data_IF_805636863616
#
_entry.id   IF_805636863616
#
_cell.length_a   1.000
_cell.length_b   1.000
_cell.length_c   1.000
_cell.angle_alpha   90.00
_cell.angle_beta   90.00
_cell.angle_gamma   90.00
#
_symmetry.space_group_name_H-M   'P 1'
#
loop_
_entity.id
_entity.type
_entity.pdbx_description
1 polymer ?
#
# COMPACT_ATOMS: atom_id res chain seq x y z
N UNK A 1 30.84 12.33 -2.13
CA UNK A 1 30.11 11.71 -1.69
C UNK A 1 30.38 10.87 -0.09
N UNK A 2 30.22 11.74 1.01
CA UNK A 2 30.44 11.09 2.08
C UNK A 2 30.40 10.11 3.07
N UNK A 3 29.45 9.45 2.24
CA UNK A 3 28.63 7.95 2.80
C UNK A 3 28.88 7.24 1.79
N UNK A 4 29.17 6.81 1.04
CA UNK A 4 29.34 6.40 -0.48
C UNK A 4 27.83 6.10 -0.99
N UNK A 5 26.88 6.40 -0.46
CA UNK A 5 25.63 6.48 -0.72
C UNK A 5 25.14 7.04 -2.01
N UNK A 6 24.54 5.74 -3.10
CA UNK A 6 23.92 6.54 -4.40
C UNK A 6 22.85 7.25 -4.25
N UNK A 7 22.34 8.34 -4.89
CA UNK A 7 20.95 8.29 -4.73
C UNK A 7 20.10 8.17 -6.18
N UNK A 8 19.71 7.61 -6.75
CA UNK A 8 18.76 6.83 -7.96
C UNK A 8 17.31 8.00 -8.12
N UNK A 9 16.72 8.34 -8.68
CA UNK A 9 15.81 9.25 -9.07
C UNK A 9 15.07 7.88 -9.51
N UNK A 10 13.29 7.75 -9.27
CA UNK A 10 12.78 6.91 -9.91
C UNK A 10 11.45 8.38 -10.08
N UNK A 11 10.61 8.00 -11.07
CA UNK A 11 9.56 9.11 -12.06
C UNK A 11 8.73 8.56 -12.48
N UNK A 12 7.75 9.05 -13.22
CA UNK A 12 6.90 8.10 -14.27
C UNK A 12 7.07 8.97 -15.34
N UNK A 13 6.56 7.78 -16.53
CA UNK A 13 7.03 8.41 -17.74
C UNK A 13 5.82 7.90 -19.03
N UNK A 14 5.14 7.37 -17.93
CA UNK A 14 3.84 7.02 -18.80
C UNK A 14 2.31 6.93 -17.95
N UNK A 15 2.11 5.84 -16.91
CA UNK A 15 1.33 5.51 -16.03
C UNK A 15 1.41 6.96 -14.45
N UNK A 16 0.52 6.37 -13.70
CA UNK A 16 0.27 7.11 -12.36
C UNK A 16 0.84 8.54 -12.47
N UNK A 17 0.68 9.24 -13.16
CA UNK A 17 0.49 11.00 -13.36
C UNK A 17 -1.20 11.20 -13.37
N UNK A 18 -1.78 10.81 -12.51
CA UNK A 18 -3.20 11.09 -12.34
C UNK A 18 -3.00 12.39 -11.54
N UNK A 19 -2.62 12.91 -10.49
CA UNK A 19 -2.09 14.10 -9.59
C UNK A 19 -1.46 15.03 -10.58
N UNK A 20 -0.63 15.48 -11.77
CA UNK A 20 -0.48 16.34 -12.76
C UNK A 20 -1.86 16.31 -13.49
N UNK A 21 -2.10 14.87 -14.23
CA UNK A 21 -3.01 14.99 -15.16
C UNK A 21 -4.04 15.43 -14.92
N UNK A 22 -4.83 15.92 -14.03
CA UNK A 22 -6.00 16.47 -13.23
C UNK A 22 -6.03 17.85 -14.05
N UNK A 23 -4.74 18.30 -14.38
CA UNK A 23 -5.26 20.05 -14.51
C UNK A 23 -5.63 20.06 -16.17
N UNK A 24 -6.24 21.32 -16.97
CA UNK A 24 -6.43 21.25 -17.62
C UNK A 24 -5.73 21.30 -19.13
N UNK A 25 -4.52 22.09 -18.38
CA UNK A 25 -3.13 22.37 -19.65
C UNK A 25 -2.79 21.06 -20.02
N UNK A 26 -2.89 19.98 -19.41
CA UNK A 26 -2.09 18.88 -19.67
C UNK A 26 -3.28 17.93 -20.53
N UNK A 27 -4.36 18.19 -21.02
CA UNK A 27 -5.59 17.31 -21.40
C UNK A 27 -4.91 16.88 -23.17
N UNK A 28 -4.15 18.04 -23.40
CA UNK A 28 -3.74 17.62 -25.01
C UNK A 28 -2.46 16.56 -24.64
N UNK A 29 -2.10 16.25 -23.37
CA UNK A 29 -1.19 14.85 -23.45
C UNK A 29 -1.16 13.60 -22.84
N UNK A 30 -3.48 13.67 -22.67
CA UNK A 30 -3.65 12.71 -21.37
C UNK A 30 -4.63 11.82 -22.47
N UNK A 31 -3.79 10.51 -22.32
CA UNK A 31 -5.19 9.41 -22.83
C UNK A 31 -5.70 8.51 -22.21
N UNK A 32 -5.47 8.73 -20.76
CA UNK A 32 -6.40 8.24 -19.67
C UNK A 32 -5.77 9.26 -18.94
N UNK A 33 -7.27 8.51 -17.72
CA UNK A 33 -7.31 9.55 -15.72
C UNK A 33 -5.36 9.95 -15.68
N UNK A 34 -4.59 8.74 -15.83
CA UNK A 34 -3.61 8.82 -15.22
C UNK A 34 -2.42 8.27 -15.89
N UNK A 35 -2.48 8.12 -17.40
CA UNK A 35 -2.14 7.56 -18.62
C UNK A 35 -1.55 8.71 -19.77
N UNK A 36 -0.14 8.91 -20.07
CA UNK A 36 0.05 9.84 -21.12
C UNK A 36 -0.14 9.56 -22.40
N UNK A 37 -0.50 10.82 -23.08
CA UNK A 37 -0.86 10.41 -24.81
C UNK A 37 0.62 9.77 -25.46
N UNK A 38 0.94 8.59 -25.79
CA UNK A 38 1.85 8.04 -26.68
C UNK A 38 1.97 9.26 -28.05
N UNK A 39 3.08 9.10 -28.74
CA UNK A 39 2.81 9.71 -30.04
C UNK A 39 2.41 11.10 -30.04
N UNK A 40 2.30 11.48 -28.95
CA UNK A 40 2.07 13.14 -29.04
C UNK A 40 3.26 13.77 -28.79
N UNK A 41 3.89 15.03 -29.69
CA UNK A 41 4.38 15.28 -29.29
C UNK A 41 5.05 16.31 -27.87
N UNK A 42 4.06 16.94 -27.71
CA UNK A 42 3.98 17.68 -26.41
C UNK A 42 4.04 16.88 -24.72
N UNK A 43 3.71 15.04 -25.15
CA UNK A 43 4.34 14.53 -24.28
C UNK A 43 5.41 14.23 -23.94
N UNK A 44 6.27 14.25 -25.52
CA UNK A 44 7.52 14.37 -25.07
C UNK A 44 8.73 15.04 -25.01
N UNK A 45 7.56 16.86 -24.81
CA UNK A 45 8.61 18.01 -24.46
C UNK A 45 8.57 18.10 -22.83
N UNK A 46 7.14 16.88 -22.71
CA UNK A 46 6.81 17.30 -21.23
C UNK A 46 7.77 16.39 -20.39
N UNK A 47 8.37 14.88 -20.77
CA UNK A 47 8.98 13.87 -20.35
C UNK A 47 10.88 14.51 -20.08
N UNK A 48 11.22 14.96 -21.49
CA UNK A 48 12.37 16.12 -21.92
C UNK A 48 12.64 16.61 -20.23
N UNK A 49 11.64 17.46 -20.21
CA UNK A 49 11.35 18.39 -19.20
C UNK A 49 12.00 17.82 -18.08
N UNK A 50 10.85 16.88 -17.69
CA UNK A 50 11.22 16.18 -16.24
C UNK A 50 12.67 15.73 -16.44
N UNK A 51 13.03 14.98 -17.01
CA UNK A 51 14.37 14.24 -17.50
C UNK A 51 15.62 15.23 -17.34
N UNK A 52 15.36 16.20 -17.77
CA UNK A 52 16.58 17.87 -18.00
C UNK A 52 16.37 18.04 -16.59
N UNK A 53 15.21 18.12 -15.69
CA UNK A 53 15.02 18.42 -14.19
C UNK A 53 16.06 17.11 -13.55
N UNK A 54 15.60 16.44 -13.73
CA UNK A 54 16.36 15.23 -12.74
C UNK A 54 17.52 15.20 -12.95
N UNK A 55 18.20 15.15 -14.25
CA UNK A 55 19.85 15.70 -14.41
C UNK A 55 20.58 16.74 -14.22
N UNK A 56 19.46 17.83 -13.87
CA UNK A 56 20.45 19.27 -13.02
C UNK A 56 20.25 18.84 -11.41
N UNK A 57 19.15 17.76 -10.73
CA UNK A 57 19.41 17.60 -9.23
C UNK A 57 20.09 16.37 -8.85
N UNK A 58 20.34 15.64 -9.81
CA UNK A 58 21.14 14.43 -9.53
C UNK A 58 22.56 14.10 -10.32
N UNK A 59 23.61 13.35 -9.50
CA UNK A 59 24.84 13.12 -10.02
C UNK A 59 24.56 11.80 -10.35
N UNK A 60 24.27 10.75 -10.14
CA UNK A 60 23.75 9.41 -10.63
C UNK A 60 23.48 9.52 -12.65
N UNK A 61 23.96 8.62 -12.81
CA UNK A 61 23.67 8.20 -13.99
C UNK A 61 22.36 7.22 -14.23
N UNK A 62 22.02 6.36 -13.75
CA UNK A 62 21.45 5.52 -13.12
C UNK A 62 19.63 6.44 -12.74
N UNK A 63 18.08 6.25 -13.67
CA UNK A 63 17.08 6.53 -13.68
C UNK A 63 16.33 5.59 -13.19
N UNK A 64 15.14 5.41 -12.57
CA UNK A 64 13.87 4.61 -12.72
C UNK A 64 13.09 5.15 -13.64
N UNK A 65 12.20 4.92 -14.51
CA UNK A 65 11.47 5.59 -15.97
C UNK A 65 9.95 5.21 -15.32
N UNK A 66 9.64 4.35 -14.74
CA UNK A 66 8.65 3.82 -14.03
C UNK A 66 7.96 2.77 -15.16
N UNK A 67 7.00 3.12 -15.84
CA UNK A 67 6.59 2.35 -16.84
C UNK A 67 5.50 1.13 -16.51
N UNK A 68 4.92 1.40 -15.35
CA UNK A 68 4.22 0.14 -14.69
C UNK A 68 2.51 0.68 -14.72
N UNK A 69 1.48 -0.55 -14.52
CA UNK A 69 0.20 -0.68 -14.33
C UNK A 69 -0.53 0.64 -15.82
N UNK A 70 -0.06 0.74 -16.55
CA UNK A 70 -0.95 1.36 -17.97
C UNK A 70 -2.01 0.70 -18.48
N UNK A 71 -2.46 0.02 -17.46
CA UNK A 71 -3.59 -1.11 -18.10
C UNK A 71 -4.56 -0.33 -19.21
N UNK A 72 -4.75 0.80 -19.31
CA UNK A 72 -5.01 1.73 -20.13
C UNK A 72 -4.64 2.00 -21.62
N UNK A 73 -3.59 1.96 -21.48
CA UNK A 73 -2.92 2.41 -22.77
C UNK A 73 -3.73 1.58 -24.36
N UNK A 74 -3.75 3.09 -24.82
CA UNK A 74 -4.00 2.88 -26.50
C UNK A 74 -5.55 2.87 -26.21
N UNK A 75 -6.25 2.95 -25.17
CA UNK A 75 -7.90 3.04 -25.11
C UNK A 75 -8.12 3.91 -24.53
N UNK A 76 -7.57 5.34 -24.37
CA UNK A 76 -8.75 6.39 -24.33
C UNK A 76 -8.33 7.61 -25.75
N UNK A 77 -8.05 8.76 -25.91
CA UNK A 77 -7.77 9.73 -26.25
C UNK A 77 -6.98 9.00 -27.70
N UNK A 78 -5.91 8.25 -27.44
CA UNK A 78 -5.22 7.63 -28.16
C UNK A 78 -6.27 6.70 -29.16
N UNK A 79 -6.77 5.77 -28.71
CA UNK A 79 -7.82 5.29 -29.38
C UNK A 79 -9.06 5.91 -30.54
N UNK A 80 -9.47 7.19 -29.76
CA UNK A 80 -9.70 8.00 -30.91
C UNK A 80 -9.57 8.94 -31.56
N UNK A 81 -7.88 8.78 -31.57
CA UNK A 81 -7.32 9.66 -32.71
C UNK A 81 -6.43 8.40 -33.60
N UNK A 82 -5.89 7.40 -32.90
CA UNK A 82 -5.57 6.32 -33.89
C UNK A 82 -6.08 5.29 -34.29
N UNK A 83 -7.28 4.97 -33.78
CA UNK A 83 -7.78 3.89 -34.01
C UNK A 83 -7.68 2.95 -32.76
N UNK A 84 -8.26 1.22 -33.08
CA UNK A 84 -7.91 0.03 -32.65
C UNK A 84 -5.93 0.44 -33.31
N UNK A 85 -5.26 0.11 -32.50
CA UNK A 85 -3.54 -0.55 -32.25
C UNK A 85 -3.18 -1.56 -31.96
N UNK A 86 -2.29 -2.26 -31.92
CA UNK A 86 -1.53 -3.22 -30.91
C UNK A 86 -0.77 -2.59 -29.99
N UNK A 87 -0.93 -2.21 -28.61
CA UNK A 87 -0.78 -2.09 -27.43
C UNK A 87 0.76 -2.44 -27.17
N UNK A 88 1.74 -3.44 -27.65
CA UNK A 88 2.91 -3.80 -27.64
C UNK A 88 3.76 -2.44 -28.33
N UNK A 89 3.12 -3.02 -29.21
CA UNK A 89 3.63 -1.59 -30.35
C UNK A 89 4.06 -0.44 -30.10
N UNK A 90 2.29 -0.25 -29.66
CA UNK A 90 2.19 1.51 -28.66
C UNK A 90 3.32 1.88 -27.96
N UNK A 91 3.59 0.37 -26.57
CA UNK A 91 4.46 0.68 -25.93
C UNK A 91 6.09 0.75 -25.95
N UNK A 92 6.69 -0.18 -27.17
CA UNK A 92 7.87 0.05 -27.79
C UNK A 92 7.92 0.98 -28.23
N UNK A 93 7.04 2.19 -28.84
CA UNK A 93 7.36 3.23 -29.58
C UNK A 93 7.90 4.18 -28.33
N UNK A 94 6.71 4.32 -27.80
CA UNK A 94 7.04 5.07 -26.51
C UNK A 94 8.55 5.04 -25.83
N UNK A 95 8.32 3.61 -25.48
CA UNK A 95 9.96 3.74 -24.88
C UNK A 95 10.93 3.59 -25.90
N UNK A 96 11.18 3.53 -26.82
CA UNK A 96 12.56 4.24 -27.76
C UNK A 96 12.69 5.21 -27.95
N UNK A 97 11.54 6.36 -27.67
CA UNK A 97 11.60 7.48 -26.91
C UNK A 97 12.14 8.26 -26.29
N UNK A 98 11.42 7.39 -25.03
CA UNK A 98 11.67 7.80 -23.58
C UNK A 98 13.42 7.93 -23.54
N UNK A 99 14.00 6.39 -24.05
CA UNK A 99 15.08 5.61 -24.34
C UNK A 99 16.27 6.86 -24.79
N UNK A 100 15.87 7.39 -26.05
CA UNK A 100 16.37 8.57 -27.25
C UNK A 100 16.73 9.72 -26.19
N UNK A 101 15.39 9.77 -24.86
CA UNK A 101 15.77 11.26 -24.28
C UNK A 101 16.50 11.18 -23.12
N UNK A 102 16.19 9.98 -22.42
CA UNK A 102 17.32 9.55 -21.38
C UNK A 102 19.03 9.19 -21.87
N UNK A 103 18.83 9.19 -23.15
CA UNK A 103 20.63 8.74 -23.76
C UNK A 103 21.16 10.39 -23.97
N UNK A 104 20.15 11.25 -24.65
CA UNK A 104 20.91 12.75 -24.42
C UNK A 104 21.36 13.49 -23.57
N UNK A 105 21.04 12.65 -22.23
CA UNK A 105 21.47 13.23 -20.88
C UNK A 105 22.05 12.17 -20.14
N UNK A 106 22.47 11.43 -20.91
CA UNK A 106 23.75 10.35 -20.37
C UNK A 106 22.97 9.75 -19.01
N UNK A 107 21.72 9.44 -19.61
CA UNK A 107 20.95 8.40 -18.40
C UNK A 107 21.20 6.63 -18.85
N UNK A 108 21.35 5.56 -17.35
CA UNK A 108 21.18 4.28 -17.65
C UNK A 108 19.82 4.31 -17.27
N UNK A 109 18.66 4.32 -17.96
CA UNK A 109 17.60 3.72 -17.33
C UNK A 109 16.85 2.26 -16.96
N UNK A 110 16.46 1.93 -15.63
CA UNK A 110 15.45 1.00 -15.61
C UNK A 110 14.57 1.31 -15.20
N UNK A 111 13.61 -0.02 -15.71
CA UNK A 111 11.57 0.13 -16.04
C UNK A 111 11.10 -0.91 -15.01
N UNK A 112 9.76 -0.70 -14.49
CA UNK A 112 9.44 -1.99 -14.01
C UNK A 112 8.94 -2.82 -15.43
N UNK A 113 9.10 -4.27 -15.29
CA UNK A 113 8.85 -5.24 -16.27
C UNK A 113 7.38 -5.10 -16.55
N UNK A 114 6.63 -5.45 -15.60
CA UNK A 114 4.77 -5.85 -15.72
C UNK A 114 4.35 -5.60 -16.82
N UNK A 115 4.69 -4.55 -17.43
CA UNK A 115 3.50 -4.51 -19.12
C UNK A 115 4.05 -4.86 -19.64
N UNK A 116 5.42 -5.79 -19.76
CA UNK A 116 5.17 -6.71 -20.84
C UNK A 116 4.99 -8.35 -21.00
N UNK A 117 4.43 -8.56 -19.78
CA UNK A 117 4.46 -9.92 -18.92
C UNK A 117 2.78 -9.62 -19.41
N UNK A 118 2.19 -8.71 -18.69
CA UNK A 118 0.90 -8.26 -18.56
C UNK A 118 -0.32 -8.58 -20.23
N UNK A 119 0.33 -7.51 -20.81
CA UNK A 119 0.09 -7.57 -22.61
C UNK A 119 0.47 -8.99 -22.95
N UNK A 120 1.41 -9.87 -22.66
CA UNK A 120 1.54 -11.34 -22.91
C UNK A 120 0.04 -12.34 -22.64
N UNK A 121 -0.33 -11.89 -21.27
CA UNK A 121 -1.26 -12.20 -20.83
C UNK A 121 -2.83 -12.73 -21.53
N UNK A 122 -3.53 -13.56 -22.07
CA UNK A 122 -4.59 -13.25 -22.05
C UNK A 122 -6.24 -12.88 -21.75
N UNK A 123 -5.36 -12.39 -20.42
CA UNK A 123 -6.29 -11.33 -19.24
C UNK A 123 -6.11 -10.46 -18.65
N UNK A 124 -4.62 -9.84 -18.87
CA UNK A 124 -3.56 -8.99 -18.12
C UNK A 124 -3.16 -9.21 -17.26
N UNK A 125 -3.51 -10.15 -16.65
CA UNK A 125 -3.00 -10.59 -15.32
C UNK A 125 -0.95 -10.61 -15.43
N UNK A 126 -0.50 -10.12 -14.25
CA UNK A 126 0.80 -10.25 -14.35
C UNK A 126 1.27 -11.49 -13.77
N UNK A 127 1.01 -12.20 -12.92
CA UNK A 127 1.53 -13.62 -12.47
C UNK A 127 0.81 -14.64 -12.98
N UNK A 128 0.59 -14.94 -14.36
CA UNK A 128 0.47 -15.92 -15.41
C UNK A 128 1.66 -16.75 -15.46
N UNK A 129 1.86 -17.71 -15.05
CA UNK A 129 2.96 -18.89 -15.66
C UNK A 129 2.27 -19.72 -17.24
N UNK A 130 1.43 -19.25 -17.82
CA UNK A 130 0.64 -19.37 -18.67
C UNK A 130 1.53 -18.19 -20.12
N UNK A 131 1.74 -17.20 -19.11
CA UNK A 131 2.24 -16.12 -20.14
C UNK A 131 3.70 -16.28 -20.78
N UNK A 132 3.34 -16.82 -21.99
CA UNK A 132 4.30 -17.06 -22.75
C UNK A 132 4.49 -15.61 -23.57
N UNK A 133 5.51 -15.25 -22.98
CA UNK A 133 6.38 -13.94 -23.52
C UNK A 133 6.52 -14.23 -24.78
N UNK A 134 6.16 -13.26 -26.01
CA UNK A 134 6.46 -13.10 -27.22
C UNK A 134 7.67 -14.03 -27.76
N UNK A 135 8.51 -14.97 -28.63
CA UNK A 135 9.45 -15.42 -28.62
C UNK A 135 10.37 -13.97 -29.30
N UNK A 136 10.08 -13.07 -29.72
CA UNK A 136 10.69 -11.68 -30.09
C UNK A 136 10.45 -10.43 -29.70
N UNK A 137 10.85 -10.96 -27.67
CA UNK A 137 10.48 -9.81 -26.72
C UNK A 137 11.61 -9.11 -26.75
N UNK A 138 13.10 -9.93 -26.91
CA UNK A 138 14.50 -9.03 -27.10
C UNK A 138 14.29 -7.61 -28.05
N UNK A 139 13.85 -8.07 -29.30
CA UNK A 139 13.77 -7.37 -30.14
C UNK A 139 12.67 -6.11 -30.05
N UNK A 140 12.39 -6.16 -29.20
CA UNK A 140 10.92 -5.32 -28.74
C UNK A 140 11.22 -4.44 -27.11
N UNK A 141 12.41 -5.06 -26.80
CA UNK A 141 13.14 -4.12 -25.85
C UNK A 141 14.41 -3.32 -26.49
N UNK A 142 14.42 -1.84 -26.16
CA UNK A 142 15.45 -1.55 -26.38
C UNK A 142 16.83 -1.63 -25.59
N UNK A 143 18.02 -1.64 -26.58
CA UNK A 143 18.89 -1.92 -25.73
C UNK A 143 19.67 -0.89 -24.71
N UNK A 144 20.05 -1.36 -23.46
CA UNK A 144 20.68 -0.24 -22.69
C UNK A 144 19.78 -0.24 -21.24
N UNK A 145 18.50 -1.11 -21.56
CA UNK A 145 17.23 -0.92 -20.30
C UNK A 145 17.11 -1.91 -19.36
N UNK A 146 17.58 -1.78 -17.85
CA UNK A 146 17.24 -2.66 -16.92
C UNK A 146 16.12 -3.15 -16.84
N UNK A 147 15.13 -4.37 -16.25
CA UNK A 147 14.41 -4.55 -15.86
C UNK A 147 13.72 -4.73 -14.40
N UNK A 148 13.19 -4.31 -13.95
CA UNK A 148 12.52 -4.47 -12.18
C UNK A 148 11.70 -5.37 -12.45
N UNK A 149 12.06 -6.47 -12.03
CA UNK A 149 11.12 -7.70 -11.35
C UNK A 149 10.61 -7.05 -10.19
N UNK A 150 9.20 -6.49 -10.04
CA UNK A 150 8.85 -6.08 -8.90
C UNK A 150 7.69 -7.32 -8.06
N UNK A 151 7.85 -7.54 -6.38
CA UNK A 151 7.36 -8.88 -6.12
C UNK A 151 7.26 -9.09 -4.67
N UNK A 152 5.98 -8.21 -4.04
CA UNK A 152 5.77 -8.11 -2.44
C UNK A 152 4.75 -8.94 -1.84
N UNK A 153 4.35 -9.74 -2.58
CA UNK A 153 2.87 -10.54 -2.23
C UNK A 153 3.51 -12.17 -2.03
N UNK A 154 3.94 -12.86 -3.08
CA UNK A 154 3.68 -14.40 -2.90
C UNK A 154 5.38 -14.80 -2.37
N UNK A 155 5.22 -16.22 -1.10
CA UNK A 155 5.74 -16.55 -0.04
C UNK A 155 6.24 -17.95 -0.81
N UNK A 156 6.55 -18.24 -1.66
CA UNK A 156 6.72 -19.11 -2.86
C UNK A 156 8.02 -18.78 -3.67
N UNK A 157 9.61 -19.89 -2.91
CA UNK A 157 10.49 -19.65 -3.74
C UNK A 157 10.49 -20.41 -5.33
N UNK A 158 9.65 -21.04 -5.56
CA UNK A 158 9.63 -21.51 -6.81
C UNK A 158 8.84 -20.38 -8.07
N UNK A 159 8.18 -19.28 -7.23
CA UNK A 159 7.65 -18.66 -8.00
C UNK A 159 8.74 -17.80 -8.24
N UNK A 160 9.19 -17.34 -7.40
CA UNK A 160 10.25 -16.10 -7.65
C UNK A 160 11.37 -16.77 -8.61
N UNK A 161 11.82 -18.22 -8.64
CA UNK A 161 12.69 -18.55 -9.07
C UNK A 161 11.85 -18.93 -10.96
N UNK A 162 11.18 -19.03 -11.10
CA UNK A 162 10.07 -18.99 -12.51
C UNK A 162 10.12 -17.48 -12.88
N UNK A 163 9.82 -16.57 -12.22
CA UNK A 163 9.72 -15.44 -12.63
C UNK A 163 11.23 -14.90 -13.11
N UNK A 164 12.11 -15.27 -11.97
CA UNK A 164 13.34 -14.93 -12.55
C UNK A 164 13.86 -14.88 -13.87
N UNK A 165 13.70 -16.66 -14.42
CA UNK A 165 14.23 -17.07 -15.24
C UNK A 165 13.35 -16.19 -16.42
N UNK A 166 11.64 -16.36 -16.43
CA UNK A 166 11.06 -15.36 -17.71
C UNK A 166 11.92 -13.86 -17.36
N UNK A 167 12.13 -13.48 -16.71
CA UNK A 167 12.88 -12.41 -16.95
C UNK A 167 14.16 -12.31 -17.61
N UNK A 168 15.38 -12.82 -17.14
CA UNK A 168 16.14 -13.16 -18.06
C UNK A 168 16.09 -13.87 -19.32
N UNK A 169 14.88 -14.19 -19.93
CA UNK A 169 14.70 -13.80 -21.63
C UNK A 169 14.67 -13.02 -22.13
N UNK A 170 14.33 -12.00 -21.55
CA UNK A 170 14.44 -10.22 -21.61
C UNK A 170 15.82 -9.85 -22.46
N UNK A 171 16.36 -10.88 -22.28
CA UNK A 171 18.18 -10.18 -22.84
C UNK A 171 19.09 -9.06 -22.07
N UNK A 172 18.08 -8.39 -20.78
CA UNK A 172 18.74 -7.54 -20.30
C UNK A 172 18.73 -7.44 -18.93
N UNK A 173 19.58 -6.54 -18.11
CA UNK A 173 19.68 -6.88 -16.85
C UNK A 173 18.40 -6.80 -15.60
N UNK A 174 18.35 -7.83 -14.78
CA UNK A 174 17.71 -7.90 -13.99
C UNK A 174 17.51 -7.42 -12.65
N UNK A 175 16.72 -6.76 -12.19
CA UNK A 175 16.79 -5.77 -10.89
C UNK A 175 16.16 -6.40 -10.05
N UNK A 176 15.94 -7.02 -8.69
CA UNK A 176 14.83 -7.21 -8.28
C UNK A 176 14.08 -5.94 -6.95
N UNK A 177 13.29 -6.22 -7.14
CA UNK A 177 12.58 -4.77 -5.64
C UNK A 177 11.46 -5.66 -5.20
N UNK A 178 12.16 -6.13 -3.88
CA UNK A 178 11.18 -6.34 -2.91
C UNK A 178 10.46 -5.40 -1.95
N UNK A 179 9.90 -5.36 -0.92
CA UNK A 179 8.93 -4.34 0.30
C UNK A 179 8.88 -4.84 1.40
N UNK A 180 8.65 -3.08 1.72
CA UNK A 180 8.46 -3.42 3.14
C UNK A 180 7.40 -2.84 3.52
N UNK A 181 6.42 -3.25 4.01
CA UNK A 181 4.99 -3.42 3.76
C UNK A 181 4.28 -2.10 4.37
N UNK A 182 4.54 -0.77 4.05
CA UNK A 182 3.71 0.09 4.30
C UNK A 182 2.66 0.70 3.57
N UNK A 183 1.96 -0.08 2.62
CA UNK A 183 0.73 0.74 2.19
C UNK A 183 -0.59 0.13 1.79
N UNK A 184 -0.87 -0.71 2.92
CA UNK A 184 -2.19 -0.96 3.53
C UNK A 184 -2.78 -0.63 4.36
N UNK A 185 -2.25 0.29 5.40
CA UNK A 185 -3.12 1.45 5.89
C UNK A 185 -2.13 1.96 6.81
N UNK A 186 -2.72 2.19 8.07
CA UNK A 186 -2.05 3.34 9.09
C UNK A 186 -0.57 2.85 10.14
N UNK A 187 -0.86 1.38 9.27
CA UNK A 187 0.47 0.62 10.01
C UNK A 187 1.15 -0.05 9.23
N UNK A 188 2.46 -0.43 9.86
CA UNK A 188 3.28 -1.34 8.91
C UNK A 188 2.73 -2.65 8.77
N UNK A 189 2.97 -3.72 7.79
CA UNK A 189 2.42 -4.84 8.06
C UNK A 189 4.04 -5.84 7.51
N UNK A 190 4.51 -6.14 8.92
CA UNK A 190 5.91 -6.73 9.49
C UNK A 190 5.84 -8.33 8.48
N UNK A 191 4.62 -8.66 9.47
CA UNK A 191 4.52 -10.49 8.33
C UNK A 191 4.72 -10.65 7.12
N UNK A 192 3.74 -10.03 6.99
CA UNK A 192 3.91 -9.89 5.00
C UNK A 192 5.12 -9.62 4.95
N UNK A 193 6.01 -8.48 5.29
CA UNK A 193 7.04 -8.06 4.57
C UNK A 193 7.88 -8.97 4.64
N UNK A 194 8.20 -10.06 5.81
CA UNK A 194 8.75 -11.03 5.98
C UNK A 194 8.87 -12.59 5.36
N UNK A 195 7.44 -12.73 5.04
CA UNK A 195 6.68 -13.80 4.50
C UNK A 195 7.09 -13.85 2.75
N UNK A 196 7.14 -12.38 2.65
CA UNK A 196 7.45 -12.29 0.96
C UNK A 196 9.25 -12.33 0.85
N UNK A 197 9.75 -11.40 1.37
CA UNK A 197 10.96 -10.60 0.98
C UNK A 197 12.36 -11.67 1.73
N UNK A 198 11.75 -13.10 2.48
CA UNK A 198 12.74 -14.00 3.13
C UNK A 198 12.82 -14.79 1.91
N UNK A 199 11.75 -15.74 1.80
CA UNK A 199 11.60 -16.23 0.24
C UNK A 199 12.50 -15.73 -1.00
N UNK A 200 12.18 -14.57 -1.56
CA UNK A 200 12.81 -13.40 -2.47
C UNK A 200 14.01 -13.26 -2.57
N UNK A 201 14.49 -13.18 -1.50
CA UNK A 201 16.16 -12.52 -1.49
C UNK A 201 16.70 -13.74 -1.84
N UNK A 202 17.16 -14.84 -0.55
CA UNK A 202 17.20 -15.50 -1.24
C UNK A 202 17.22 -16.59 -2.64
N UNK A 203 16.12 -16.49 -3.04
CA UNK A 203 16.24 -17.03 -4.77
C UNK A 203 16.89 -16.07 -5.52
N UNK A 204 16.95 -14.48 -5.19
CA UNK A 204 18.00 -13.59 -5.76
C UNK A 204 19.12 -14.07 -6.01
N UNK A 205 19.51 -14.27 -4.28
CA UNK A 205 21.07 -14.74 -4.30
C UNK A 205 21.75 -15.57 -5.03
N UNK A 206 20.71 -16.94 -4.69
CA UNK A 206 21.34 -18.58 -6.06
C UNK A 206 20.80 -17.94 -7.24
N UNK A 207 20.22 -17.01 -7.88
CA UNK A 207 20.57 -16.22 -9.17
C UNK A 207 21.20 -15.59 -9.43
N UNK A 208 22.04 -15.06 -8.43
CA UNK A 208 22.91 -13.91 -8.73
C UNK A 208 22.57 -12.97 -9.01
N UNK A 209 21.41 -12.47 -8.92
CA UNK A 209 20.73 -11.02 -8.69
C UNK A 209 21.64 -10.40 -7.80
N UNK A 210 22.19 -8.90 -8.11
CA UNK A 210 22.86 -8.22 -7.39
C UNK A 210 22.41 -6.66 -6.66
N UNK A 211 21.41 -6.71 -7.49
CA UNK A 211 21.00 -5.08 -7.35
C UNK A 211 19.59 -5.21 -7.03
N UNK A 212 18.90 -4.43 -5.61
CA UNK A 212 17.75 -5.35 -4.81
C UNK A 212 17.33 -3.70 -4.24
N UNK A 213 16.42 -3.58 -4.67
CA UNK A 213 15.15 -2.30 -3.58
C UNK A 213 14.10 -3.04 -2.84
N UNK A 214 14.01 -2.15 -1.65
CA UNK A 214 13.57 -1.73 -0.83
C UNK A 214 12.14 -1.15 -0.75
N UNK A 215 11.12 -1.48 -1.58
CA UNK A 215 10.05 -0.58 -1.91
C UNK A 215 9.45 -0.57 -0.29
N UNK A 216 9.03 1.25 -0.10
CA UNK A 216 8.18 1.25 1.00
C UNK A 216 6.85 2.24 0.48
N UNK A 217 5.74 1.80 -0.44
CA UNK A 217 4.72 2.42 -1.10
C UNK A 217 4.20 2.96 0.18
N UNK A 218 3.48 3.81 -0.28
CA UNK A 218 2.70 5.06 0.37
C UNK A 218 0.55 5.33 0.01
N UNK A 219 0.52 3.86 -0.66
CA UNK A 219 -0.57 3.51 -1.37
C UNK A 219 -1.84 4.62 -0.62
N UNK A 220 -2.87 5.16 -1.15
CA UNK A 220 -4.08 5.91 -0.77
C UNK A 220 -3.97 6.17 0.20
N UNK A 221 -2.59 7.20 -0.03
CA UNK A 221 -2.29 8.74 0.57
C UNK A 221 -1.90 8.49 1.95
N UNK A 222 -0.43 7.81 2.12
CA UNK A 222 0.61 7.60 2.82
C UNK A 222 0.44 7.49 4.18
N UNK A 223 -0.71 6.49 4.80
CA UNK A 223 -1.20 6.93 6.20
C UNK A 223 -0.24 6.12 6.94
N UNK A 224 0.91 5.51 6.88
CA UNK A 224 2.03 4.68 7.55
C UNK A 224 2.92 5.49 7.28
N UNK A 225 3.47 5.95 8.56
CA UNK A 225 5.12 6.69 8.91
C UNK A 225 6.14 5.90 8.32
N UNK A 226 6.97 6.48 7.35
CA UNK A 226 7.93 5.92 6.57
C UNK A 226 9.35 5.08 8.24
N UNK A 227 8.76 5.91 9.42
CA UNK A 227 9.80 4.92 10.21
C UNK A 227 9.16 4.01 10.70
N UNK A 228 8.05 3.56 10.68
CA UNK A 228 7.75 2.13 11.45
C UNK A 228 8.51 1.15 10.21
N UNK A 229 9.02 1.46 9.00
CA UNK A 229 10.09 0.29 8.15
C UNK A 229 11.58 -0.17 8.74
N UNK A 230 11.75 0.68 9.73
CA UNK A 230 13.12 0.39 10.16
C UNK A 230 13.82 -1.14 10.38
N UNK A 231 12.75 -1.80 11.02
CA UNK A 231 12.70 -2.98 10.99
C UNK A 231 13.24 -4.22 10.29
N UNK A 232 12.53 -3.72 8.68
CA UNK A 232 12.01 -4.31 7.72
C UNK A 232 13.34 -4.27 6.90
N UNK A 233 13.62 -2.75 6.62
CA UNK A 233 14.83 -2.62 5.98
C UNK A 233 16.32 -2.60 6.92
N UNK A 234 16.77 -3.35 7.94
CA UNK A 234 18.01 -3.63 8.79
C UNK A 234 17.76 -5.27 7.34
N UNK A 235 16.56 -5.84 7.35
CA UNK A 235 16.42 -6.87 6.89
C UNK A 235 17.29 -7.34 5.86
N UNK A 236 16.86 -6.58 4.88
CA UNK A 236 17.61 -6.20 3.29
C UNK A 236 19.25 -5.87 3.47
N UNK A 237 19.62 -5.06 5.08
CA UNK A 237 20.70 -4.75 5.06
C UNK A 237 21.42 -6.15 5.38
N UNK A 238 20.79 -6.94 6.51
CA UNK A 238 21.61 -7.80 7.08
C UNK A 238 22.13 -9.13 5.67
N UNK A 239 21.05 -9.08 4.70
CA UNK A 239 21.17 -9.97 3.60
C UNK A 239 23.00 -9.65 2.75
N UNK A 240 23.39 -8.47 2.55
CA UNK A 240 24.52 -7.83 2.17
C UNK A 240 25.88 -8.22 3.31
N UNK A 241 25.83 -8.40 4.65
CA UNK A 241 26.56 -8.94 5.81
C UNK A 241 26.80 -9.70 6.55
N UNK A 242 25.37 -10.31 6.65
CA UNK A 242 25.06 -11.92 7.34
C UNK A 242 24.99 -13.25 6.33
N UNK A 243 26.15 -13.85 6.75
CA UNK A 243 25.89 -15.57 5.73
C UNK A 243 24.67 -15.83 5.82
N UNK A 244 24.52 -16.03 7.47
CA UNK A 244 23.38 -16.82 7.91
C UNK A 244 21.64 -16.35 8.13
N UNK A 245 21.42 -15.07 7.54
CA UNK A 245 20.28 -14.48 7.39
C UNK A 245 19.42 -14.77 8.58
N UNK A 246 19.90 -15.12 9.85
CA UNK A 246 19.06 -14.91 10.94
C UNK A 246 18.08 -14.17 11.73
N UNK A 247 17.08 -14.34 11.90
CA UNK A 247 16.18 -13.42 13.01
C UNK A 247 16.74 -12.94 14.06
N UNK A 248 17.39 -13.89 14.24
CA UNK A 248 18.56 -13.27 16.16
C UNK A 248 19.34 -12.92 15.76
N UNK A 249 20.16 -12.60 14.89
CA UNK A 249 21.35 -11.69 14.42
C UNK A 249 20.37 -10.07 14.06
N UNK A 250 19.40 -10.30 12.96
CA UNK A 250 18.66 -9.08 12.86
C UNK A 250 18.39 -8.60 14.29
N UNK A 251 17.81 -9.20 15.01
CA UNK A 251 17.78 -8.13 16.39
C UNK A 251 18.86 -7.61 16.67
N UNK A 252 19.42 -8.35 16.81
CA UNK A 252 21.03 -8.09 17.44
C UNK A 252 21.37 -6.65 16.67
N UNK A 253 21.34 -6.86 15.19
CA UNK A 253 22.10 -5.94 14.71
C UNK A 253 21.24 -4.82 14.35
N UNK A 254 19.60 -4.81 14.67
CA UNK A 254 19.20 -3.40 14.67
C UNK A 254 19.24 -3.24 16.16
N UNK A 255 19.40 -3.79 17.11
CA UNK A 255 19.83 -3.00 18.49
C UNK A 255 21.03 -2.21 18.29
N UNK A 256 22.05 -2.56 17.86
CA UNK A 256 23.46 -1.84 17.47
C UNK A 256 23.35 -0.39 16.42
N UNK A 257 22.83 -1.17 15.35
CA UNK A 257 22.46 -0.08 14.41
C UNK A 257 21.45 1.00 14.74
N UNK A 258 20.25 1.20 15.71
CA UNK A 258 19.52 1.91 15.90
C UNK A 258 19.24 2.07 17.17
N UNK A 259 19.48 1.37 17.69
CA UNK A 259 19.52 1.40 19.81
C UNK A 259 18.30 1.11 20.03
N UNK A 260 17.38 0.92 19.31
CA UNK A 260 15.92 -0.09 19.96
C UNK A 260 16.17 -0.98 19.73
N UNK A 261 15.18 -1.83 20.52
CA UNK A 261 14.39 -3.41 20.73
C UNK A 261 13.89 -3.83 19.84
N UNK A 262 14.40 -4.52 18.80
CA UNK A 262 13.15 -5.01 17.58
C UNK A 262 12.02 -5.07 17.99
N UNK A 263 11.68 -6.08 19.29
CA UNK A 263 10.13 -6.10 19.44
C UNK A 263 9.41 -5.03 19.55
N UNK A 264 9.80 -3.49 20.14
CA UNK A 264 9.31 -2.58 19.82
C UNK A 264 8.65 -2.22 18.74
N UNK A 265 9.20 -2.73 17.40
CA UNK A 265 8.40 -2.28 16.41
C UNK A 265 7.81 -3.44 15.45
N UNK A 266 7.88 -4.62 15.86
CA UNK A 266 7.07 -5.83 15.64
C UNK A 266 5.40 -5.66 16.67
N UNK A 267 5.15 -4.36 17.78
CA UNK A 267 4.49 -3.78 18.28
C UNK A 267 4.01 -2.65 17.16
N UNK A 268 4.15 -2.32 16.25
CA UNK A 268 3.94 -1.01 15.29
C UNK A 268 2.92 -2.16 14.47
N UNK A 269 3.13 -3.14 14.16
CA UNK A 269 2.81 -4.18 12.83
C UNK A 269 1.11 -4.52 14.06
N UNK A 270 0.21 -3.91 14.14
CA UNK A 270 -1.15 -3.81 14.94
C UNK A 270 -1.95 -5.06 14.10
N UNK A 271 -1.60 -5.71 12.72
CA UNK A 271 -2.90 -6.27 12.21
C UNK A 271 -1.95 -8.01 11.76
N UNK A 272 -1.11 -8.26 12.63
CA UNK A 272 -0.18 -9.36 12.86
C UNK A 272 -1.23 -10.09 14.01
N UNK A 273 -2.09 -10.98 13.35
CA UNK A 273 -3.04 -11.94 14.22
C UNK A 273 -2.30 -13.01 14.68
N UNK A 274 -0.91 -13.39 14.67
CA UNK A 274 -0.22 -14.44 15.01
C UNK A 274 -0.83 -15.79 13.98
N UNK A 275 -1.83 -15.86 13.59
CA UNK A 275 -2.25 -17.15 12.50
C UNK A 275 -2.38 -16.57 10.87
N UNK A 276 -2.04 -17.45 9.79
CA UNK A 276 -2.41 -17.08 8.80
C UNK A 276 -3.49 -16.68 8.63
N UNK A 277 -4.18 -16.00 8.41
CA UNK A 277 -5.75 -15.40 8.67
C UNK A 277 -6.43 -16.49 7.55
N UNK A 278 -5.79 -17.05 6.38
CA UNK A 278 -6.60 -18.06 5.55
C UNK A 278 -5.59 -18.93 4.57
N UNK A 279 -5.55 -19.85 4.79
CA UNK A 279 -4.49 -20.83 3.83
C UNK A 279 -6.00 -21.45 3.05
N UNK A 280 -6.37 -21.06 2.07
CA UNK A 280 -6.63 -22.53 0.91
C UNK A 280 -5.93 -23.14 0.53
N UNK A 281 -6.03 -24.35 0.24
CA UNK A 281 -5.58 -25.64 0.15
C UNK A 281 -4.79 -25.46 -1.32
N UNK A 282 -4.07 -24.67 -1.56
CA UNK A 282 -3.34 -24.12 -3.06
C UNK A 282 -4.43 -22.37 -3.64
N UNK A 283 -4.28 -21.23 -2.99
CA UNK A 283 -4.67 -20.06 -3.71
C UNK A 283 -4.28 -19.96 -5.48
N UNK A 284 -4.86 -19.70 -6.10
CA UNK A 284 -4.61 -19.67 -7.45
C UNK A 284 -3.75 -18.26 -7.50
N UNK A 285 -3.53 -18.06 -8.61
CA UNK A 285 -2.27 -17.22 -8.60
C UNK A 285 -2.68 -15.46 -8.20
N UNK A 286 -3.71 -15.46 -8.64
CA UNK A 286 -4.34 -13.76 -8.65
C UNK A 286 -5.31 -13.69 -7.15
N UNK A 287 -5.16 -14.66 -6.53
CA UNK A 287 -5.37 -14.38 -5.30
C UNK A 287 -4.53 -13.89 -4.14
N UNK A 288 -3.37 -13.82 -4.57
CA UNK A 288 -2.08 -13.77 -3.46
C UNK A 288 -2.41 -12.24 -2.67
N UNK A 289 -2.65 -11.52 -3.33
CA UNK A 289 -3.40 -9.39 -2.87
C UNK A 289 -4.65 -9.81 -1.73
N UNK A 290 -5.33 -11.26 -2.31
CA UNK A 290 -7.21 -10.83 -1.13
C UNK A 290 -6.47 -11.47 0.43
N UNK A 291 -5.39 -12.14 0.38
CA UNK A 291 -4.80 -12.91 1.60
C UNK A 291 -3.99 -11.82 2.62
N UNK A 292 -3.60 -10.74 2.24
CA UNK A 292 -2.87 -9.57 3.04
C UNK A 292 -4.13 -8.88 4.03
N UNK A 293 -3.75 -9.22 4.83
CA UNK A 293 -4.85 -8.37 6.06
C UNK A 293 -4.22 -7.00 6.46
N UNK A 294 -5.40 -6.25 6.43
CA UNK A 294 -5.25 -4.42 6.86
C UNK A 294 -6.13 -4.22 7.64
N UNK A 295 -7.10 -5.15 8.27
CA UNK A 295 -8.19 -4.75 9.45
C UNK A 295 -8.31 -3.71 10.42
N UNK A 296 -7.01 -3.10 10.57
CA UNK A 296 -6.91 -1.94 11.12
C UNK A 296 -7.45 -0.22 10.81
N UNK A 297 -7.46 -0.39 9.15
CA UNK A 297 -7.70 0.55 8.42
C UNK A 297 -8.93 0.29 8.17
N UNK A 298 -9.99 -0.75 8.11
CA UNK A 298 -11.17 -1.07 7.87
C UNK A 298 -11.85 -0.64 9.13
N UNK A 299 -10.88 -1.47 10.65
CA UNK A 299 -11.59 -0.75 11.30
C UNK A 299 -11.78 0.81 11.78
N UNK A 300 -10.50 1.30 11.49
CA UNK A 300 -10.50 2.43 12.01
C UNK A 300 -11.61 3.62 10.83
N UNK A 301 -11.92 3.48 9.59
CA UNK A 301 -12.33 3.73 9.04
C UNK A 301 -14.45 3.58 8.45
N UNK A 302 -14.47 2.37 9.22
CA UNK A 302 -15.75 2.07 9.02
C UNK A 302 -16.87 2.86 9.57
N UNK A 303 -17.74 3.01 8.89
CA UNK A 303 -18.89 3.94 9.88
C UNK A 303 -19.80 3.15 11.03
N UNK A 304 -19.65 3.21 12.22
CA UNK A 304 -20.54 2.37 13.10
C UNK A 304 -21.70 2.24 12.83
N UNK A 305 -22.76 3.50 12.25
CA UNK A 305 -24.01 2.90 12.24
C UNK A 305 -24.19 1.86 11.20
N UNK A 306 -23.07 1.85 10.09
CA UNK A 306 -23.60 0.99 8.46
C UNK A 306 -22.97 0.00 8.55
N UNK A 307 -22.20 -0.22 9.59
CA UNK A 307 -21.00 -1.59 9.77
C UNK A 307 -21.09 -2.39 8.82
N UNK A 308 -20.52 -1.86 7.70
CA UNK A 308 -19.90 -2.57 6.58
C UNK A 308 -19.43 -3.58 6.46
N UNK A 309 -18.24 -4.01 7.84
CA UNK A 309 -17.32 -5.13 7.76
C UNK A 309 -17.85 -5.57 9.53
N UNK A 310 -18.90 -5.34 9.96
CA UNK A 310 -19.64 -5.61 10.89
C UNK A 310 -20.00 -6.88 10.98
N UNK A 311 -20.87 -7.81 9.31
CA UNK A 311 -20.76 -9.15 9.65
C UNK A 311 -19.56 -10.35 9.32
N UNK A 312 -18.21 -9.30 8.96
CA UNK A 312 -16.42 -10.39 8.60
C UNK A 312 -16.37 -10.45 10.31
N UNK A 313 -16.01 -8.97 10.80
CA UNK A 313 -15.50 -9.10 12.09
C UNK A 313 -16.11 -9.63 13.66
N UNK A 314 -17.71 -9.85 13.41
CA UNK A 314 -18.29 -10.89 14.09
C UNK A 314 -17.42 -12.31 14.70
N UNK A 315 -16.84 -12.62 13.87
CA UNK A 315 -15.97 -14.15 13.81
C UNK A 315 -14.64 -14.01 14.40
N UNK A 316 -14.69 -12.89 14.38
CA UNK A 316 -13.01 -12.36 15.49
C UNK A 316 -12.86 -11.43 16.64
N UNK A 317 -11.80 -11.96 17.70
CA UNK A 317 -11.60 -11.52 18.89
C UNK A 317 -10.61 -10.51 18.28
N UNK A 318 -11.11 -9.15 17.69
CA UNK A 318 -10.74 -8.12 17.22
C UNK A 318 -10.38 -6.71 18.87
N UNK A 319 -11.28 -7.29 19.40
CA UNK A 319 -10.68 -6.26 20.84
C UNK A 319 -9.68 -6.87 22.01
N UNK A 320 -10.03 -8.05 22.63
CA UNK A 320 -8.87 -8.60 22.82
C UNK A 320 -7.28 -8.41 22.14
N UNK A 321 -7.68 -8.53 20.71
CA UNK A 321 -5.77 -8.39 20.27
C UNK A 321 -5.47 -7.14 20.28
N UNK A 322 -6.36 -5.91 19.98
CA UNK A 322 -5.77 -4.65 19.75
C UNK A 322 -5.68 -4.46 21.56
N UNK A 323 -6.60 -5.01 22.33
CA UNK A 323 -6.60 -3.99 23.55
C UNK A 323 -4.30 -4.87 23.98
N UNK A 324 -4.50 -6.15 23.66
CA UNK A 324 -3.27 -6.72 23.73
C UNK A 324 -2.08 -6.17 23.43
N UNK A 325 -1.89 -5.44 22.26
CA UNK A 325 -1.19 -4.15 21.74
C UNK A 325 -1.22 -3.17 22.32
N UNK A 326 -2.01 -2.63 22.73
CA UNK A 326 -1.97 -1.46 23.62
C UNK A 326 -1.11 -1.54 24.95
N UNK A 327 -1.68 -2.56 25.79
CA UNK A 327 -1.03 -3.49 26.91
C UNK A 327 0.32 -3.22 26.87
N UNK A 328 1.08 -3.64 25.72
CA UNK A 328 2.53 -4.29 25.60
C UNK A 328 2.90 -2.31 25.31
N UNK A 329 2.22 -1.37 24.60
CA UNK A 329 3.32 -0.19 24.13
C UNK A 329 3.23 0.60 25.13
N UNK A 330 1.85 0.42 26.11
CA UNK A 330 2.17 1.11 27.71
C UNK A 330 3.30 0.38 28.33
N UNK A 331 4.10 -0.64 28.32
CA UNK A 331 4.71 -1.07 29.14
C UNK A 331 6.14 -0.52 28.18
N UNK A 332 6.21 -0.21 27.20
CA UNK A 332 7.36 0.25 26.52
C UNK A 332 8.25 1.11 27.32
N UNK A 333 9.69 1.26 27.36
CA UNK A 333 10.33 2.37 27.25
C UNK A 333 10.61 2.90 25.95
N UNK A 334 10.07 4.44 25.39
CA UNK A 334 10.64 4.40 24.03
C UNK A 334 11.56 5.91 24.33
N UNK A 335 12.40 5.91 23.80
CA UNK A 335 13.41 6.65 23.47
C UNK A 335 12.62 8.06 23.28
N UNK A 336 12.79 9.33 23.33
CA UNK A 336 12.37 10.41 22.66
C UNK A 336 12.55 10.58 21.23
N UNK A 337 13.22 10.08 20.45
CA UNK A 337 13.34 10.20 19.23
C UNK A 337 12.41 9.37 18.25
N UNK A 338 12.13 8.80 18.97
CA UNK A 338 10.83 7.66 18.39
C UNK A 338 9.97 7.87 19.36
N UNK A 339 9.05 8.79 19.88
CA UNK A 339 8.17 9.22 20.69
C UNK A 339 6.94 9.60 20.60
N UNK A 340 6.91 10.13 19.04
CA UNK A 340 5.65 10.57 18.11
C UNK A 340 4.63 9.38 17.47
N UNK A 341 5.87 8.57 17.30
CA UNK A 341 5.48 7.18 16.18
C UNK A 341 4.77 6.79 17.19
N UNK A 342 5.23 6.28 18.27
CA UNK A 342 4.63 5.07 19.81
C UNK A 342 3.37 5.93 20.18
N UNK A 343 3.58 7.08 20.49
CA UNK A 343 2.76 8.35 20.96
C UNK A 343 1.11 7.97 20.22
N UNK A 344 1.46 8.23 18.69
CA UNK A 344 0.45 8.00 17.45
C UNK A 344 -0.06 6.79 17.95
N UNK A 345 0.47 5.39 17.97
CA UNK A 345 0.24 4.19 18.09
C UNK A 345 -0.32 3.91 19.30
N UNK A 346 0.05 4.01 20.01
CA UNK A 346 -1.08 3.96 21.56
C UNK A 346 -1.78 4.67 21.46
N UNK A 347 -2.44 5.52 20.75
CA UNK A 347 -3.86 6.40 20.09
C UNK A 347 -4.50 5.57 19.55
N UNK A 348 -3.37 4.83 18.08
CA UNK A 348 -4.51 4.45 17.14
C UNK A 348 -5.18 2.89 17.91
N UNK A 349 -4.15 2.10 18.59
CA UNK A 349 -4.72 1.14 19.01
C UNK A 349 -5.88 1.02 19.83
N UNK A 350 -5.70 2.13 20.90
CA UNK A 350 -6.82 2.68 21.75
C UNK A 350 -8.39 2.87 20.91
N UNK A 351 -8.16 3.53 19.72
CA UNK A 351 -9.35 3.87 18.75
C UNK A 351 -9.62 2.61 18.01
N UNK A 352 -8.46 1.50 17.88
CA UNK A 352 -9.20 0.49 17.05
C UNK A 352 -9.66 -0.55 18.38
N UNK A 353 -9.35 -0.95 19.45
CA UNK A 353 -9.28 -1.44 20.41
C UNK A 353 -11.41 -1.11 20.59
N UNK A 354 -11.26 -0.09 21.10
CA UNK A 354 -12.67 0.56 21.12
C UNK A 354 -13.60 0.22 20.28
N UNK A 355 -13.41 0.77 18.82
CA UNK A 355 -14.30 0.92 17.45
C UNK A 355 -14.70 -0.89 16.94
N UNK A 356 -13.59 -1.46 17.32
CA UNK A 356 -13.30 -2.83 16.48
C UNK A 356 -15.42 -3.52 16.13
N UNK A 357 -15.79 -3.20 17.51
CA UNK A 357 -16.47 -4.25 17.47
C UNK A 357 -18.05 -3.54 17.94
N UNK A 358 -18.01 -2.25 17.98
CA UNK A 358 -18.86 -0.77 18.11
C UNK A 358 -20.25 -1.17 17.89
N UNK A 359 -20.03 -1.45 16.15
CA UNK A 359 -20.84 -0.87 15.60
C UNK A 359 -22.12 -2.69 15.88
N UNK A 360 -21.66 -3.62 15.56
CA UNK A 360 -21.58 -5.06 16.34
C UNK A 360 -22.79 -5.07 17.81
N UNK A 361 -22.07 -4.52 18.49
CA UNK A 361 -22.56 -4.09 19.88
C UNK A 361 -23.96 -3.30 19.92
N UNK A 362 -24.31 -2.46 18.86
CA UNK A 362 -24.86 -1.41 18.77
C UNK A 362 -25.79 -2.08 18.20
N UNK A 363 -25.98 -2.47 16.89
CA UNK A 363 -27.04 -3.21 15.93
C UNK A 363 -27.47 -4.29 17.12
N UNK A 364 -26.65 -5.19 17.83
CA UNK A 364 -27.24 -6.45 18.51
C UNK A 364 -28.08 -5.81 19.68
N UNK A 365 -27.98 -4.80 20.17
CA UNK A 365 -28.45 -4.05 21.04
C UNK A 365 -30.00 -3.34 20.76
N UNK A 366 -30.21 -2.61 19.59
CA UNK A 366 -31.20 -2.61 19.13
C UNK A 366 -31.88 -3.24 18.41
N UNK A 367 -31.32 -4.60 17.96
CA UNK A 367 -32.72 -6.25 17.65
C UNK A 367 -33.05 -6.27 18.99
N UNK A 368 -32.40 -6.55 19.85
CA UNK A 368 -33.14 -6.99 20.72
C UNK A 368 -33.69 -6.05 21.65
N UNK A 369 -33.59 -4.28 21.57
CA UNK A 369 -34.65 -3.74 22.07
C UNK A 369 -33.97 -3.63 22.96
N UNK A 370 -32.55 -3.96 23.60
CA UNK A 370 -31.76 -3.01 24.86
C UNK A 370 -31.38 -1.89 25.14
N UNK A 371 -32.51 -1.05 25.27
CA UNK A 371 -32.42 0.21 25.28
C UNK A 371 -31.08 0.83 27.12
N UNK A 372 -31.23 -0.33 27.33
CA UNK A 372 -29.81 -0.05 28.65
C UNK A 372 -28.34 -0.21 27.94
N UNK A 373 -28.08 -1.24 26.98
CA UNK A 373 -27.13 -1.18 26.45
C UNK A 373 -26.63 -0.16 25.39
N UNK A 374 -28.01 0.21 24.80
CA UNK A 374 -28.04 1.35 23.97
C UNK A 374 -27.45 2.59 24.81
N UNK A 375 -28.03 2.55 25.61
CA UNK A 375 -27.58 3.84 26.38
C UNK A 375 -26.00 3.95 27.10
N UNK A 376 -25.83 3.00 27.11
CA UNK A 376 -24.49 2.57 27.60
C UNK A 376 -23.23 2.53 26.24
N UNK A 377 -23.45 2.49 25.30
CA UNK A 377 -23.27 2.36 23.87
C UNK A 377 -23.18 3.77 23.51
N UNK A 378 -24.38 4.37 23.50
CA UNK A 378 -24.35 5.99 23.28
C UNK A 378 -23.48 6.70 24.04
N UNK A 379 -22.45 6.29 25.04
CA UNK A 379 -21.61 7.10 26.06
C UNK A 379 -20.17 6.62 25.22
N UNK A 380 -20.03 5.41 24.96
CA UNK A 380 -18.93 4.96 24.27
C UNK A 380 -18.71 5.34 23.29
N UNK A 381 -19.57 5.93 22.39
CA UNK A 381 -19.58 6.72 20.81
C UNK A 381 -19.12 7.79 21.05
N UNK A 382 -19.94 8.39 21.94
CA UNK A 382 -19.15 9.90 22.55
C UNK A 382 -17.49 10.14 22.77
N UNK A 383 -16.71 8.71 23.65
CA UNK A 383 -15.86 8.87 24.35
C UNK A 383 -14.99 8.94 23.00
N UNK A 384 -15.36 7.78 22.25
CA UNK A 384 -14.47 7.14 20.81
C UNK A 384 -14.03 8.54 19.77
N UNK A 385 -15.21 9.22 19.77
CA UNK A 385 -14.99 10.23 18.97
C UNK A 385 -14.23 11.58 19.44
N UNK A 386 -13.92 11.54 20.53
CA UNK A 386 -13.02 12.21 21.46
C UNK A 386 -11.69 11.70 21.09
N UNK A 387 -11.63 10.25 21.11
CA UNK A 387 -10.42 9.46 21.10
C UNK A 387 -10.08 9.58 19.70
N UNK A 388 -10.50 9.70 18.34
CA UNK A 388 -10.45 9.41 17.25
C UNK A 388 -9.51 11.34 16.90
N UNK A 389 -10.54 12.31 17.73
CA UNK A 389 -10.26 13.37 18.01
C UNK A 389 -8.98 13.80 18.22
N UNK A 390 -8.02 13.25 18.96
CA UNK A 390 -7.23 12.76 19.42
C UNK A 390 -6.19 12.46 18.90
N UNK A 391 -6.39 11.24 18.39
CA UNK A 391 -5.46 10.40 17.44
C UNK A 391 -5.50 11.09 15.89
N UNK A 392 -6.06 12.21 15.35
CA UNK A 392 -5.65 13.36 14.33
C UNK A 392 -4.85 14.04 14.70
N UNK A 393 -5.44 15.06 16.17
CA UNK A 393 -4.41 15.87 16.54
C UNK A 393 -2.77 15.05 16.10
N UNK A 394 -2.34 13.80 17.07
CA UNK A 394 -1.15 13.59 16.88
C UNK A 394 -0.44 12.91 16.07
N UNK A 395 -1.65 12.60 14.41
CA UNK A 395 -1.32 12.61 13.32
C UNK A 395 -0.99 13.39 12.65
N UNK A 396 -1.57 14.21 13.14
CA UNK A 396 -1.02 15.78 12.42
C UNK A 396 0.19 16.21 12.84
N UNK A 397 0.73 16.29 13.79
CA UNK A 397 2.07 16.47 14.74
C UNK A 397 2.74 15.58 13.86
N UNK A 398 2.71 14.29 14.00
CA UNK A 398 3.95 13.26 12.97
C UNK A 398 4.24 13.96 11.84
N UNK A 399 2.82 14.13 11.12
CA UNK A 399 2.97 14.16 9.64
C UNK A 399 4.06 15.73 9.34
N UNK A 400 3.66 16.64 10.32
CA UNK A 400 4.66 17.76 9.92
C UNK A 400 6.43 17.86 10.85
N UNK A 401 6.26 17.06 11.37
CA UNK A 401 7.51 16.36 11.71
C UNK A 401 8.50 15.68 10.49
N UNK A 402 7.73 14.93 9.81
CA UNK A 402 8.41 13.92 8.93
C UNK A 402 8.01 14.19 7.76
N UNK A 403 7.57 14.82 7.07
CA UNK A 403 6.62 15.40 5.53
C UNK A 403 6.58 17.04 5.93
N UNK A 404 6.45 17.35 4.58
CA UNK A 404 6.32 19.03 3.74
C UNK A 404 4.37 18.64 4.23
N UNK A 405 4.05 19.83 4.50
CA UNK A 405 2.67 20.06 4.66
C UNK A 405 1.93 19.50 3.84
N UNK A 406 1.83 19.61 2.65
CA UNK A 406 1.10 18.67 1.12
C UNK A 406 0.83 17.46 1.40
N UNK A 407 -0.56 17.05 1.46
CA UNK A 407 -0.85 15.34 1.42
C UNK A 407 -1.93 15.53 2.70
N UNK A 408 -1.05 15.98 3.78
CA UNK A 408 -2.19 15.63 4.75
C UNK A 408 -3.23 15.83 5.04
N UNK A 409 -3.67 17.23 4.27
CA UNK A 409 -4.96 17.43 4.21
C UNK A 409 -5.91 15.89 4.17
N UNK A 410 -5.61 14.89 3.30
CA UNK A 410 -6.08 13.79 2.99
C UNK A 410 -6.65 13.00 4.38
N UNK A 411 -5.54 12.91 4.69
CA UNK A 411 -5.39 12.07 5.84
C UNK A 411 -6.49 13.04 7.21
N UNK A 412 -6.42 13.86 7.17
CA UNK A 412 -7.27 14.95 7.98
C UNK A 412 -8.44 14.92 7.77
N UNK A 413 -9.02 15.12 6.38
CA UNK A 413 -10.37 14.86 5.44
C UNK A 413 -10.90 13.71 6.43
N UNK A 414 -10.09 12.46 6.49
CA UNK A 414 -10.58 11.10 6.76
C UNK A 414 -11.19 11.53 8.00
N UNK A 415 -10.20 11.63 9.05
CA UNK A 415 -10.44 11.39 10.22
C UNK A 415 -11.11 11.93 10.69
N UNK A 416 -11.60 12.95 10.16
CA UNK A 416 -12.67 14.48 10.46
C UNK A 416 -13.91 13.74 10.35
N UNK A 417 -14.06 12.72 9.23
CA UNK A 417 -15.07 12.45 8.54
C UNK A 417 -15.52 11.52 9.43
N UNK A 418 -14.54 10.60 9.82
CA UNK A 418 -15.06 9.24 10.84
C UNK A 418 -14.96 9.93 12.44
N UNK A 419 -14.30 10.53 13.08
CA UNK A 419 -14.50 11.25 13.97
C UNK A 419 -16.01 12.01 14.25
N UNK A 420 -16.60 13.08 12.75
CA UNK A 420 -18.37 13.40 12.93
C UNK A 420 -19.18 12.50 12.69
N UNK A 421 -18.74 11.25 11.84
CA UNK A 421 -19.73 10.01 12.03
C UNK A 421 -19.90 9.41 13.00
N UNK A 422 -19.10 8.78 14.41
CA UNK A 422 -18.56 8.37 15.19
C UNK A 422 -19.47 9.55 16.63
N UNK A 423 -19.18 10.56 16.32
CA UNK A 423 -20.58 11.84 17.11
C UNK A 423 -21.86 11.88 16.45
N UNK A 424 -22.47 11.46 15.26
CA UNK A 424 -23.57 11.46 14.97
C UNK A 424 -23.37 10.02 15.04
N UNK A 425 -23.59 8.93 15.24
CA UNK A 425 -23.57 7.96 16.17
C UNK A 425 -24.27 8.05 17.57
N UNK A 426 -23.02 9.10 18.38
CA UNK A 426 -24.07 8.81 19.72
C UNK A 426 -25.43 9.59 19.46
N UNK A 427 -25.17 11.03 18.91
CA UNK A 427 -26.56 12.03 18.90
C UNK A 427 -27.84 10.78 18.08
N UNK A 428 -27.83 10.26 17.38
CA UNK A 428 -28.40 9.27 17.27
C UNK A 428 -28.92 8.40 17.72
N UNK A 429 -28.66 7.31 18.40
CA UNK A 429 -29.07 6.99 19.87
C UNK A 429 -29.39 7.55 20.81
N UNK A 430 -29.22 8.74 21.31
CA UNK A 430 -29.63 9.55 22.44
C UNK A 430 -30.92 10.07 21.54
N UNK A 431 -31.35 10.63 20.61
CA UNK A 431 -32.62 10.78 19.83
C UNK A 431 -34.00 9.38 19.99
N UNK A 432 -33.50 8.42 19.77
CA UNK A 432 -34.42 6.66 19.17
C UNK A 432 -34.32 6.70 21.20
N UNK A 433 -33.10 6.72 22.00
CA UNK A 433 -33.50 6.57 23.66
C UNK A 433 -34.61 7.48 24.24
N UNK A 434 -34.32 9.13 23.83
CA UNK A 434 -35.05 9.73 23.99
C UNK A 434 -36.67 10.18 23.53
N UNK A 435 -36.75 9.06 22.64
CA UNK A 435 -37.82 8.87 21.68
C UNK A 435 -38.30 10.10 20.40
N UNK A 436 -37.69 10.75 20.24
CA UNK A 436 -37.24 11.91 19.56
C UNK A 436 -37.64 11.26 18.15
N UNK A 437 -36.85 10.22 17.73
CA UNK A 437 -37.18 9.43 16.97
C UNK A 437 -37.77 7.87 17.32
N UNK A 438 -38.73 7.67 16.07
CA UNK A 438 -38.91 5.69 16.44
C UNK A 438 -37.81 4.60 16.28
N UNK A 439 -37.07 4.70 15.14
CA UNK A 439 -36.14 3.84 14.62
C UNK A 439 -35.15 4.45 14.20
N UNK A 440 -34.08 3.46 14.53
CA UNK A 440 -32.88 3.82 13.59
C UNK A 440 -32.72 2.84 12.86
N UNK A 441 -32.98 3.38 11.20
CA UNK A 441 -32.93 3.30 10.03
C UNK A 441 -31.47 2.68 9.87
N UNK A 442 -30.61 2.85 9.46
CA UNK A 442 -29.41 2.39 9.28
C UNK A 442 -28.86 1.18 10.34
N UNK A 443 -29.65 0.88 11.21
CA UNK A 443 -29.57 -0.31 12.06
C UNK A 443 -31.00 -1.71 11.41
N UNK A 444 -32.23 -1.21 11.00
CA UNK A 444 -33.11 -2.01 10.32
C UNK A 444 -32.33 -2.79 9.34
N UNK A 445 -31.08 -2.25 8.73
CA UNK A 445 -30.60 -3.04 7.20
C UNK A 445 -30.25 -4.23 7.87
N UNK A 446 -30.35 -5.33 6.80
CA UNK A 446 -29.39 -6.63 7.14
C UNK A 446 -27.67 -6.47 7.27
N UNK A 447 -26.78 -6.87 8.10
CA UNK A 447 -25.69 -6.68 7.59
C UNK A 447 -24.70 -8.03 7.03
N UNK A 448 -24.02 -7.77 5.80
CA UNK A 448 -23.58 -8.44 4.91
C UNK A 448 -22.19 -8.61 4.84
N UNK A 449 -21.64 -9.79 4.21
CA UNK A 449 -20.45 -9.60 4.10
C UNK A 449 -19.60 -9.04 3.39
N UNK A 450 -18.97 -7.98 3.26
CA UNK A 450 -18.54 -7.23 2.47
C UNK A 450 -18.05 -7.17 0.80
N UNK A 451 -17.42 -8.44 0.61
CA UNK A 451 -17.18 -8.88 -0.53
C UNK A 451 -17.57 -10.19 -1.27
N UNK A 452 -18.73 -10.53 -0.62
CA UNK A 452 -19.29 -11.56 -0.34
C UNK A 452 -18.95 -12.95 0.22
N UNK A 453 -16.93 -13.17 0.88
CA UNK A 453 -16.48 -13.43 0.84
C UNK A 453 -17.05 -14.08 2.96
N UNK A 454 -17.32 -15.30 2.90
CA UNK A 454 -17.09 -15.59 4.57
C UNK A 454 -15.73 -15.49 5.12
N UNK A 455 -15.37 -14.75 5.54
CA UNK A 455 -13.96 -14.43 5.86
C UNK A 455 -13.59 -13.38 7.09
N UNK A 456 -13.32 -13.62 7.72
CA UNK A 456 -13.32 -12.63 9.01
C UNK A 456 -12.18 -11.50 8.22
N UNK A 457 -11.10 -11.75 8.10
CA UNK A 457 -10.53 -10.57 7.46
C UNK A 457 -10.00 -10.84 6.03
N UNK A 458 -9.77 -9.69 5.84
CA UNK A 458 -9.08 -9.82 4.14
C UNK A 458 -8.72 -8.12 3.65
N UNK A 459 -8.27 -8.42 2.56
CA UNK A 459 -7.21 -6.97 2.04
C UNK A 459 -8.81 -5.93 1.72
N UNK A 460 -8.74 -4.73 1.71
CA UNK A 460 -9.57 -3.73 1.31
C UNK A 460 -8.47 -2.66 1.96
N UNK A 461 -7.79 -1.65 1.03
CA UNK A 461 -7.04 -0.59 1.76
C UNK A 461 -7.46 0.67 0.99
N UNK A 462 -8.35 0.80 -0.09
CA UNK A 462 -8.86 1.55 -0.46
C UNK A 462 -9.93 2.23 0.25
N UNK A 463 -9.79 3.88 0.97
CA UNK A 463 -10.99 4.35 1.97
C UNK A 463 -11.64 4.67 1.41
N UNK A 464 -11.88 5.06 -0.16
CA UNK A 464 -13.34 5.55 -0.90
C UNK A 464 -14.03 4.05 -0.80
N UNK A 465 -13.70 3.17 -0.58
CA UNK A 465 -14.60 1.84 -0.34
C UNK A 465 -14.76 1.21 0.75
N UNK A 466 -14.11 1.79 1.88
CA UNK A 466 -14.67 1.81 3.09
C UNK A 466 -15.36 2.80 4.00
N UNK A 467 -15.03 3.95 3.33
CA UNK A 467 -16.08 5.59 4.26
C UNK A 467 -17.00 5.29 3.63
N UNK A 468 -17.91 4.63 2.35
CA UNK A 468 -18.71 4.36 1.63
C UNK A 468 -18.47 5.73 0.48
N UNK A 469 -18.58 5.24 -0.62
CA UNK A 469 -18.48 6.18 -1.86
C UNK A 469 -18.62 8.07 -1.75
N UNK A 470 -17.98 8.61 -1.37
CA UNK A 470 -18.06 10.11 -1.87
C UNK A 470 -18.47 10.47 -3.32
N UNK A 471 -19.72 10.32 -3.62
CA UNK A 471 -20.45 10.70 -5.35
C UNK A 471 -19.58 11.62 -6.31
#
# INVERSE_FOLDING_TARGET
NLLGIEIVPCIQTLGHLASPLRWAEYNGMRDQAAVLLIDEEKTYQFIEAMIQTVRRCFTSNKIHIGMDEAHGVGLGAYFNKHGLQDRFTILTRHLTKVMSICKSYHFEPMMWSDMFFRLGTKNGEYYSFDAKMPDNITDMIPEGISQVYWDYYNNSENVYNTMIREHNRMGCPVIFAGGVWTWSGPSVNLRQSFESTIPALKVCKERGITHVFATLWGDDGCECDVYQCLYGLQYYAEYNYDNEHAMENLDKMFKICNGFDAEAFRLLDVDDFGQPVYCPDEPEFSEFESHIVNTSKQVLYQNPMIGLFDKNFAEADLHSHYASIGKQLEALTVPAELASIFEVHKQLVRVLSSKCDIGIRIKKAYDSGDKTTLAELSKETAVLAEDIGKLKELRMKLWFENNKPFGHERVNLRLSGVESITRIAHDRLEAYLSGKIERLEELEEERLPYNGMDRPLFMEYFSSRIQMPMV
#
